data_IF_429872959273
#
_entry.id   IF_429872959273
#
_cell.length_a   1.000
_cell.length_b   1.000
_cell.length_c   1.000
_cell.angle_alpha   90.00
_cell.angle_beta   90.00
_cell.angle_gamma   90.00
#
_symmetry.space_group_name_H-M   'P 1'
#
loop_
_entity.id
_entity.type
_entity.pdbx_description
1 polymer ?
#
# COMPACT_ATOMS: atom_id res chain seq x y z
N UNK A 1 26.48 11.70 11.21
CA UNK A 1 25.41 11.25 12.31
C UNK A 1 24.77 11.90 13.19
N UNK A 2 25.42 13.14 14.40
CA UNK A 2 24.93 14.07 15.12
C UNK A 2 23.93 15.08 14.18
N UNK A 3 23.87 15.32 12.66
CA UNK A 3 23.41 16.35 12.12
C UNK A 3 22.23 15.73 11.53
N UNK A 4 22.11 14.46 11.40
CA UNK A 4 21.01 13.60 10.83
C UNK A 4 19.89 13.12 11.72
N UNK A 5 19.92 13.20 13.25
CA UNK A 5 18.66 13.26 14.13
C UNK A 5 18.85 12.15 15.09
N UNK A 6 19.94 11.05 14.63
CA UNK A 6 20.27 10.20 15.62
C UNK A 6 21.14 9.67 16.53
N UNK A 7 21.42 11.05 17.87
CA UNK A 7 21.81 10.99 18.70
C UNK A 7 22.73 10.00 19.80
N UNK A 8 21.50 8.55 19.38
CA UNK A 8 21.50 7.36 20.21
C UNK A 8 22.52 6.46 19.48
N UNK A 9 22.78 6.71 18.01
CA UNK A 9 23.68 5.58 17.56
C UNK A 9 25.31 6.40 17.94
N UNK A 10 25.70 5.61 19.11
CA UNK A 10 27.12 5.83 19.56
C UNK A 10 27.88 4.45 18.57
N UNK A 11 29.18 4.91 18.98
CA UNK A 11 30.05 3.63 18.35
C UNK A 11 31.09 4.15 17.39
N UNK A 12 31.94 3.47 16.88
CA UNK A 12 33.31 3.20 15.96
C UNK A 12 32.97 2.58 14.62
N UNK A 13 33.15 3.85 13.59
CA UNK A 13 32.70 3.09 12.02
C UNK A 13 34.63 3.26 11.84
N UNK A 14 34.73 2.02 11.41
CA UNK A 14 36.27 1.22 11.16
C UNK A 14 36.24 1.21 9.10
N UNK A 15 37.10 1.51 8.46
CA UNK A 15 37.13 1.22 7.29
C UNK A 15 38.25 -0.19 7.12
N UNK A 16 38.21 -1.12 6.82
CA UNK A 16 39.37 -1.98 6.59
C UNK A 16 40.02 -1.42 5.35
N UNK A 17 41.47 -1.32 5.86
CA UNK A 17 42.20 -0.53 5.08
C UNK A 17 43.51 -1.94 4.50
N UNK A 18 43.46 -2.63 5.11
CA UNK A 18 44.32 -3.99 4.88
C UNK A 18 43.75 -5.02 4.83
N UNK A 19 44.87 -5.87 3.74
CA UNK A 19 44.24 -7.58 3.38
C UNK A 19 44.15 -8.42 4.52
N UNK A 20 43.36 -8.90 5.15
CA UNK A 20 43.37 -10.12 6.20
C UNK A 20 43.48 -10.77 5.57
N UNK A 21 44.65 -11.75 5.95
CA UNK A 21 45.16 -13.38 5.25
C UNK A 21 44.34 -14.33 5.72
N UNK A 22 43.10 -15.06 5.77
CA UNK A 22 42.67 -15.41 6.74
C UNK A 22 42.59 -16.97 5.50
N UNK A 23 42.43 -18.07 6.72
CA UNK A 23 42.24 -19.65 6.00
C UNK A 23 41.34 -19.83 6.24
N UNK A 24 39.75 -20.19 5.27
CA UNK A 24 38.55 -20.81 5.40
C UNK A 24 38.72 -22.01 5.36
N UNK A 25 37.81 -22.89 5.94
CA UNK A 25 37.45 -23.95 5.92
C UNK A 25 37.65 -24.39 4.42
N UNK A 26 38.05 -25.54 4.07
CA UNK A 26 38.59 -26.84 3.14
C UNK A 26 37.55 -27.38 2.37
N UNK A 27 36.57 -26.17 1.58
CA UNK A 27 35.24 -26.57 1.02
C UNK A 27 34.52 -25.66 0.31
N UNK A 28 35.04 -24.47 0.94
CA UNK A 28 34.91 -23.02 -0.08
C UNK A 28 35.48 -22.83 -0.92
N UNK A 29 34.94 -22.56 -2.24
CA UNK A 29 35.43 -22.11 -3.58
C UNK A 29 36.60 -20.97 -3.61
N UNK A 30 37.53 -20.82 -3.54
CA UNK A 30 38.27 -19.50 -3.83
C UNK A 30 38.35 -19.11 -4.75
N UNK A 31 38.38 -17.41 -4.33
CA UNK A 31 37.94 -16.49 -5.46
C UNK A 31 36.29 -15.67 -5.90
N UNK A 32 35.86 -15.86 -4.42
CA UNK A 32 34.46 -15.08 -4.46
C UNK A 32 34.44 -14.31 -3.52
N UNK A 33 33.98 -12.98 -3.92
CA UNK A 33 33.87 -11.83 -3.02
C UNK A 33 33.63 -12.02 -1.38
N UNK A 34 31.91 -13.01 -1.45
CA UNK A 34 32.02 -13.20 -0.45
C UNK A 34 32.52 -13.61 0.44
N UNK A 35 33.49 -14.91 -0.20
CA UNK A 35 34.05 -15.57 0.65
C UNK A 35 35.33 -14.43 1.34
N UNK A 36 35.75 -14.09 0.61
CA UNK A 36 36.60 -12.57 1.72
C UNK A 36 36.26 -12.26 2.41
N UNK A 37 34.91 -12.08 2.20
CA UNK A 37 33.70 -10.62 3.13
C UNK A 37 33.92 -11.30 4.75
N UNK A 38 33.83 -13.19 4.83
CA UNK A 38 33.35 -14.41 5.68
C UNK A 38 34.63 -14.34 5.83
N UNK A 39 36.50 -14.67 5.23
CA UNK A 39 37.12 -14.82 6.17
C UNK A 39 37.22 -13.16 7.06
N UNK A 40 37.32 -11.92 6.56
CA UNK A 40 37.28 -10.77 7.20
C UNK A 40 36.80 -10.76 9.06
N UNK A 41 34.91 -11.37 8.48
CA UNK A 41 34.11 -12.04 9.97
C UNK A 41 35.07 -12.68 10.90
N UNK A 42 35.55 -13.59 10.40
CA UNK A 42 36.38 -14.76 10.93
C UNK A 42 37.47 -14.15 11.23
N UNK A 43 38.63 -13.43 11.22
CA UNK A 43 39.60 -12.55 11.32
C UNK A 43 39.49 -11.62 12.58
N UNK A 44 38.27 -10.81 12.32
CA UNK A 44 37.35 -9.64 13.57
C UNK A 44 37.53 -10.51 14.53
N UNK A 45 36.34 -11.46 14.41
CA UNK A 45 36.24 -12.71 15.78
C UNK A 45 37.31 -12.97 16.19
N UNK A 46 38.14 -13.16 15.96
CA UNK A 46 39.76 -13.93 16.23
C UNK A 46 40.55 -13.13 17.05
N UNK A 47 40.75 -11.77 16.48
CA UNK A 47 41.22 -10.51 16.89
C UNK A 47 40.21 -9.97 18.07
N UNK A 48 39.43 -10.11 18.29
CA UNK A 48 38.40 -9.66 19.31
C UNK A 48 38.09 -10.56 19.99
N UNK A 49 38.54 -11.64 21.06
CA UNK A 49 37.74 -12.64 21.59
C UNK A 49 36.39 -11.77 22.68
N UNK A 50 36.98 -10.88 22.76
CA UNK A 50 35.74 -10.44 24.30
C UNK A 50 34.63 -9.03 23.50
N UNK A 51 34.51 -9.38 22.00
CA UNK A 51 33.40 -8.70 21.31
C UNK A 51 33.03 -10.15 20.44
N UNK A 52 31.62 -9.68 20.08
CA UNK A 52 30.76 -10.27 19.21
C UNK A 52 30.71 -9.73 18.44
N UNK A 53 31.06 -10.23 17.00
CA UNK A 53 31.22 -10.48 15.61
C UNK A 53 30.63 -10.63 14.57
N UNK A 54 29.23 -10.08 14.38
CA UNK A 54 27.86 -10.24 13.60
C UNK A 54 28.21 -10.21 12.30
N UNK A 55 27.84 -10.67 11.13
CA UNK A 55 27.65 -10.00 9.61
C UNK A 55 26.23 -9.62 9.53
N UNK A 56 26.38 -8.58 9.31
CA UNK A 56 25.19 -7.89 8.72
C UNK A 56 24.97 -7.76 7.20
N UNK A 57 23.97 -8.24 6.39
CA UNK A 57 23.94 -8.54 5.00
C UNK A 57 22.89 -8.57 4.43
N UNK A 58 22.46 -8.21 3.60
CA UNK A 58 20.71 -8.27 2.64
C UNK A 58 20.89 -9.53 2.10
N UNK A 59 22.25 -9.85 1.64
CA UNK A 59 22.12 -11.15 1.10
C UNK A 59 22.08 -12.34 1.69
N UNK A 60 20.71 -12.78 1.14
CA UNK A 60 20.56 -14.39 2.10
C UNK A 60 21.51 -15.69 2.18
N UNK A 61 21.94 -15.62 0.62
CA UNK A 61 22.93 -16.77 0.76
C UNK A 61 24.64 -16.23 1.27
N UNK A 62 24.88 -15.24 1.62
CA UNK A 62 26.21 -14.66 2.26
C UNK A 62 25.44 -15.46 3.73
N UNK A 63 24.24 -14.95 4.28
CA UNK A 63 23.72 -15.01 5.71
C UNK A 63 24.00 -16.82 5.66
N UNK A 64 23.30 -17.37 5.00
CA UNK A 64 23.08 -19.19 5.15
C UNK A 64 24.64 -19.47 4.95
N UNK A 65 25.62 -18.99 4.24
CA UNK A 65 27.31 -19.22 4.12
C UNK A 65 27.83 -19.18 5.70
N UNK A 66 27.55 -17.99 6.16
CA UNK A 66 28.21 -17.52 7.25
C UNK A 66 27.94 -18.36 8.53
N UNK A 67 26.14 -18.69 8.49
CA UNK A 67 25.74 -19.63 9.57
C UNK A 67 26.15 -20.86 9.57
N UNK A 68 26.35 -21.51 8.12
CA UNK A 68 26.92 -22.69 8.12
C UNK A 68 28.79 -23.19 8.54
N UNK A 69 29.51 -22.24 8.33
CA UNK A 69 30.70 -21.77 9.02
C UNK A 69 30.79 -21.17 10.82
N UNK A 70 29.65 -21.65 11.43
CA UNK A 70 29.52 -21.08 12.39
C UNK A 70 29.25 -19.32 13.07
N UNK A 71 29.56 -18.73 11.34
CA UNK A 71 29.66 -17.43 11.99
C UNK A 71 28.37 -16.48 12.22
N UNK A 72 28.15 -15.63 13.52
CA UNK A 72 26.81 -15.30 13.75
C UNK A 72 26.57 -14.60 12.22
N UNK A 73 25.33 -14.42 11.84
CA UNK A 73 25.32 -13.39 10.78
C UNK A 73 23.29 -13.09 10.76
N UNK A 74 23.22 -11.63 10.64
CA UNK A 74 21.72 -11.00 10.77
C UNK A 74 21.41 -10.23 10.14
N UNK A 75 20.11 -10.19 9.16
CA UNK A 75 19.72 -9.30 8.42
C UNK A 75 19.88 -7.63 8.87
N UNK A 76 19.92 -6.47 7.79
CA UNK A 76 20.16 -5.33 8.34
C UNK A 76 18.21 -4.81 8.27
N UNK A 77 18.30 -4.50 9.52
CA UNK A 77 17.32 -4.13 10.29
C UNK A 77 16.19 -2.71 9.78
N UNK A 78 17.13 -1.94 10.09
CA UNK A 78 16.71 -0.49 9.76
C UNK A 78 15.85 -0.32 8.46
N UNK A 79 15.38 -1.11 7.35
CA UNK A 79 14.23 -0.82 6.52
C UNK A 79 12.85 -1.69 7.03
N UNK A 80 12.97 -2.56 8.39
CA UNK A 80 11.29 -2.85 8.68
C UNK A 80 11.00 -1.79 9.15
N UNK A 81 9.88 -1.59 9.02
CA UNK A 81 8.99 -0.47 9.43
C UNK A 81 7.39 -0.92 10.51
N UNK A 82 7.72 -2.16 10.89
CA UNK A 82 6.90 -3.09 11.89
C UNK A 82 7.82 -4.54 12.03
N UNK A 83 7.96 -4.51 13.57
CA UNK A 83 8.49 -5.60 14.32
C UNK A 83 7.18 -6.93 14.15
N UNK A 84 7.33 -8.37 13.58
CA UNK A 84 6.85 -9.23 13.26
C UNK A 84 5.87 -9.78 14.17
N UNK A 85 5.32 -8.80 15.33
CA UNK A 85 4.18 -8.64 16.11
C UNK A 85 3.18 -7.69 16.18
N UNK A 86 3.57 -6.54 15.30
CA UNK A 86 2.82 -5.34 15.06
C UNK A 86 1.52 -5.81 14.17
N UNK A 87 0.25 -5.60 14.18
CA UNK A 87 -0.70 -5.28 13.47
C UNK A 87 -0.76 -3.78 13.03
N UNK A 88 -0.81 -4.47 11.46
CA UNK A 88 -1.02 -3.44 10.35
C UNK A 88 -1.86 -2.48 10.64
N UNK A 89 -1.82 -1.42 10.69
CA UNK A 89 -3.04 -0.46 10.79
C UNK A 89 -3.94 -0.62 9.57
N UNK A 90 -5.13 -1.02 9.80
CA UNK A 90 -5.95 -1.61 8.74
C UNK A 90 -6.91 -0.60 7.93
N UNK A 91 -6.67 0.76 8.56
CA UNK A 91 -7.93 1.87 8.56
C UNK A 91 -9.17 2.09 8.77
N UNK A 92 -9.48 0.89 9.72
CA UNK A 92 -10.80 0.53 10.14
C UNK A 92 -10.73 0.54 11.55
N UNK A 93 -11.79 0.94 12.88
CA UNK A 93 -11.65 0.71 13.96
C UNK A 93 -12.76 0.24 14.55
N UNK A 94 -13.21 -1.00 15.08
CA UNK A 94 -14.63 -1.05 15.67
C UNK A 94 -14.49 -0.96 16.60
N UNK A 95 -16.09 0.17 17.01
CA UNK A 95 -16.37 1.15 18.24
C UNK A 95 -16.94 0.00 19.03
N UNK A 96 -16.64 0.01 20.42
CA UNK A 96 -17.13 -0.77 21.62
C UNK A 96 -18.84 -0.62 21.58
N UNK A 97 -19.28 -1.64 22.08
CA UNK A 97 -20.75 -1.48 22.81
C UNK A 97 -21.40 -0.14 23.60
N UNK A 98 -20.34 -0.15 24.39
CA UNK A 98 -20.96 1.28 25.23
C UNK A 98 -20.29 2.64 24.65
N UNK A 99 -19.81 2.70 23.22
CA UNK A 99 -18.94 3.56 22.86
C UNK A 99 -20.07 5.10 23.33
N UNK A 100 -21.27 4.80 22.83
CA UNK A 100 -22.47 6.25 23.09
C UNK A 100 -22.49 6.25 24.24
N UNK A 101 -22.56 5.37 25.61
CA UNK A 101 -22.32 5.47 27.23
C UNK A 101 -21.50 6.52 27.29
N UNK A 102 -20.28 6.25 26.92
CA UNK A 102 -19.03 6.75 27.03
C UNK A 102 -18.92 8.34 26.68
N UNK A 103 -19.46 8.71 25.26
CA UNK A 103 -18.86 9.41 24.43
C UNK A 103 -20.49 10.29 24.30
N UNK A 104 -21.25 9.76 24.61
CA UNK A 104 -22.78 10.84 24.05
C UNK A 104 -23.30 11.93 25.09
N UNK A 105 -22.61 12.05 26.45
CA UNK A 105 -23.13 13.14 27.29
C UNK A 105 -23.05 14.29 27.06
N UNK A 106 -21.58 14.67 26.14
CA UNK A 106 -21.43 16.07 25.54
C UNK A 106 -21.53 16.09 23.65
N UNK A 107 -21.99 15.04 23.41
CA UNK A 107 -21.90 14.81 21.86
C UNK A 107 -22.88 16.18 21.39
N UNK A 108 -22.11 16.60 20.28
CA UNK A 108 -22.92 17.46 19.73
C UNK A 108 -23.28 16.78 18.13
N UNK A 109 -24.96 16.74 17.43
CA UNK A 109 -24.68 16.55 15.93
C UNK A 109 -25.65 17.18 15.33
N UNK A 110 -24.98 17.17 14.06
CA UNK A 110 -25.34 18.45 13.19
C UNK A 110 -25.59 18.04 11.80
N UNK A 111 -26.46 18.55 10.44
CA UNK A 111 -26.30 18.35 9.35
C UNK A 111 -25.75 18.92 8.27
N UNK A 112 -24.63 18.29 7.63
CA UNK A 112 -24.29 19.33 6.39
C UNK A 112 -24.39 18.49 5.26
N UNK A 113 -24.36 18.68 4.12
CA UNK A 113 -24.71 18.28 2.94
C UNK A 113 -24.84 16.98 2.60
N UNK A 114 -26.40 16.56 3.33
CA UNK A 114 -26.68 15.16 3.56
C UNK A 114 -26.36 14.61 4.07
N UNK A 115 -25.62 14.68 4.47
CA UNK A 115 -24.47 13.96 5.60
C UNK A 115 -24.42 14.29 7.58
N UNK A 116 -24.52 13.08 8.19
CA UNK A 116 -24.49 13.35 9.83
C UNK A 116 -23.18 13.77 10.26
N UNK A 117 -22.99 14.56 11.11
CA UNK A 117 -21.97 15.11 11.68
C UNK A 117 -22.11 14.49 13.46
N UNK A 118 -20.70 14.42 14.28
CA UNK A 118 -21.28 13.75 15.41
C UNK A 118 -20.07 14.36 16.22
N UNK A 119 -20.07 15.21 17.32
CA UNK A 119 -18.46 15.75 17.91
C UNK A 119 -18.79 14.95 18.97
N UNK A 120 -17.88 14.59 19.10
CA UNK A 120 -17.61 13.46 20.68
C UNK A 120 -16.58 14.02 21.28
N UNK A 121 -16.39 13.76 22.27
CA UNK A 121 -15.36 14.03 23.65
C UNK A 121 -15.14 12.66 24.40
N UNK A 122 -14.22 11.70 24.94
CA UNK A 122 -14.03 11.03 25.62
C UNK A 122 -12.63 10.43 25.24
N UNK A 123 -12.62 8.72 26.31
CA UNK A 123 -11.09 8.13 26.24
C UNK A 123 -10.51 7.83 25.13
N UNK A 124 -11.57 7.23 23.73
CA UNK A 124 -11.26 7.01 22.61
C UNK A 124 -10.74 8.04 22.01
N UNK A 125 -11.05 9.29 22.19
CA UNK A 125 -10.45 10.25 21.02
C UNK A 125 -8.68 10.00 20.75
N UNK A 126 -7.83 9.95 21.88
CA UNK A 126 -6.49 9.86 21.78
C UNK A 126 -6.03 8.82 20.68
N UNK A 127 -6.71 7.99 20.44
CA UNK A 127 -6.35 6.39 19.81
C UNK A 127 -7.06 7.01 18.22
N UNK A 128 -8.20 7.85 18.27
CA UNK A 128 -8.50 8.03 16.47
C UNK A 128 -7.68 8.35 15.63
N UNK A 129 -7.21 8.57 14.63
CA UNK A 129 -6.48 8.86 13.82
C UNK A 129 -7.62 9.70 12.59
N UNK A 130 -7.21 10.59 11.93
CA UNK A 130 -8.07 11.26 11.19
C UNK A 130 -7.73 10.63 9.88
N UNK A 131 -9.31 10.67 8.93
CA UNK A 131 -9.48 9.56 7.83
C UNK A 131 -9.34 8.40 8.34
N UNK A 132 -9.24 7.72 9.65
CA UNK A 132 -9.74 6.47 10.25
C UNK A 132 -11.45 6.33 10.02
N UNK A 133 -11.71 4.70 9.01
CA UNK A 133 -13.11 4.46 9.10
C UNK A 133 -13.26 4.21 10.54
N UNK A 134 -14.98 4.61 11.28
CA UNK A 134 -15.03 3.84 12.65
C UNK A 134 -16.44 3.19 12.43
N UNK A 135 -17.11 1.82 13.10
CA UNK A 135 -18.21 1.41 12.93
C UNK A 135 -18.58 0.74 14.19
N UNK A 136 -20.09 1.05 14.50
CA UNK A 136 -20.29 0.34 15.32
C UNK A 136 -21.81 -0.92 14.93
N UNK A 137 -21.54 -2.08 15.34
CA UNK A 137 -22.56 -3.26 15.32
C UNK A 137 -22.79 -4.25 16.84
N UNK A 138 -23.65 -3.08 17.68
CA UNK A 138 -23.88 -4.11 18.43
C UNK A 138 -25.32 -4.03 18.88
N UNK A 139 -25.75 -5.44 19.44
CA UNK A 139 -26.98 -5.77 19.21
C UNK A 139 -27.70 -4.74 20.44
N UNK A 140 -28.94 -4.30 19.77
CA UNK A 140 -29.79 -3.41 20.47
C UNK A 140 -29.08 -1.26 20.41
N UNK A 141 -27.68 -1.40 19.66
CA UNK A 141 -27.69 -0.05 19.60
C UNK A 141 -27.84 -0.16 18.15
N UNK A 142 -28.12 1.27 17.33
CA UNK A 142 -27.95 1.97 16.42
C UNK A 142 -26.83 1.73 15.49
N UNK A 143 -26.87 1.13 14.67
CA UNK A 143 -25.41 0.53 13.64
C UNK A 143 -24.87 2.54 13.21
N UNK A 144 -23.59 2.35 13.74
CA UNK A 144 -22.96 3.35 13.31
C UNK A 144 -21.66 3.20 11.73
N UNK A 145 -22.05 3.99 10.95
CA UNK A 145 -20.67 4.11 9.75
C UNK A 145 -20.07 5.15 9.66
N UNK A 146 -18.75 5.65 9.89
CA UNK A 146 -18.50 6.71 9.71
C UNK A 146 -16.61 7.08 9.65
N UNK A 147 -16.51 7.96 9.00
CA UNK A 147 -14.70 8.58 9.50
C UNK A 147 -14.87 9.63 9.98
N UNK A 148 -13.77 9.60 10.70
CA UNK A 148 -13.28 11.05 11.45
C UNK A 148 -12.70 12.14 10.73
N UNK A 149 -13.55 12.97 10.54
CA UNK A 149 -12.90 13.74 9.91
C UNK A 149 -12.00 15.15 11.01
N UNK A 150 -12.28 15.33 11.53
CA UNK A 150 -11.26 16.43 12.32
C UNK A 150 -10.88 15.79 14.23
N UNK A 151 -9.85 15.64 14.15
CA UNK A 151 -9.29 16.18 15.80
C UNK A 151 -8.69 16.91 16.31
N UNK A 152 -9.91 17.70 17.46
CA UNK A 152 -8.86 19.09 18.11
C UNK A 152 -9.00 18.84 20.02
N UNK A 153 -7.72 18.57 20.17
CA UNK A 153 -7.65 18.38 21.75
C UNK A 153 -8.34 17.61 22.36
N UNK A 154 -9.04 17.08 22.65
CA UNK A 154 -9.53 15.79 23.33
C UNK A 154 -11.67 15.83 22.50
N UNK A 155 -11.51 16.37 21.51
CA UNK A 155 -12.78 16.24 20.57
C UNK A 155 -12.43 15.73 19.12
N UNK A 156 -13.72 14.76 18.88
CA UNK A 156 -12.76 14.52 17.85
C UNK A 156 -14.53 14.57 16.73
N UNK A 157 -14.87 15.09 15.51
CA UNK A 157 -15.25 14.84 14.88
C UNK A 157 -15.61 13.94 13.64
N UNK A 158 -17.05 12.97 13.78
CA UNK A 158 -17.19 11.45 13.11
C UNK A 158 -18.09 12.23 11.96
N UNK A 159 -18.12 11.85 10.93
CA UNK A 159 -18.74 11.83 9.92
C UNK A 159 -19.72 10.60 9.21
N UNK A 160 -20.99 10.69 8.81
CA UNK A 160 -21.55 9.38 8.41
C UNK A 160 -21.19 9.51 6.61
N UNK A 161 -20.89 8.03 6.51
CA UNK A 161 -20.54 7.92 4.87
C UNK A 161 -21.79 8.03 4.26
N UNK A 162 -21.22 8.03 2.66
CA UNK A 162 -22.20 7.94 1.53
C UNK A 162 -22.48 6.29 1.39
N UNK A 163 -23.90 5.65 1.19
CA UNK A 163 -24.25 4.34 1.57
C UNK A 163 -23.87 4.36 -0.17
N UNK A 164 -22.96 3.67 -0.69
CA UNK A 164 -22.27 2.96 -1.65
C UNK A 164 -22.76 1.71 -2.09
N UNK A 165 -23.74 1.08 -1.52
CA UNK A 165 -24.25 0.05 -1.47
C UNK A 165 -25.45 0.14 -2.34
N UNK A 166 -25.85 0.59 -2.40
CA UNK A 166 -27.31 1.49 -3.13
C UNK A 166 -26.91 1.86 -4.76
N UNK A 167 -27.89 1.27 -5.53
CA UNK A 167 -27.74 1.07 -7.00
C UNK A 167 -27.73 2.90 -7.41
N UNK A 168 -28.48 4.06 -6.62
CA UNK A 168 -28.62 5.35 -7.06
C UNK A 168 -27.27 5.65 -6.69
N UNK A 169 -26.10 5.26 -5.31
CA UNK A 169 -24.84 5.85 -5.26
C UNK A 169 -24.21 4.80 -6.11
N UNK A 170 -24.46 4.43 -7.27
CA UNK A 170 -22.93 3.51 -7.62
C UNK A 170 -21.81 4.61 -8.29
N UNK A 171 -21.10 4.08 -8.49
CA UNK A 171 -19.41 4.76 -8.93
C UNK A 171 -19.52 4.23 -10.30
N UNK A 172 -19.67 5.36 -11.55
CA UNK A 172 -19.58 4.33 -12.74
C UNK A 172 -20.15 2.54 -12.78
N UNK A 173 -20.96 2.58 -12.42
CA UNK A 173 -21.87 1.62 -12.47
C UNK A 173 -21.38 0.18 -10.86
N UNK A 174 -20.71 0.53 -10.39
CA UNK A 174 -20.24 -0.26 -9.71
C UNK A 174 -20.17 -0.12 -7.83
N UNK A 175 -21.63 -0.75 -7.09
CA UNK A 175 -21.75 -0.96 -5.92
C UNK A 175 -20.48 -1.33 -4.77
N UNK A 176 -20.79 -1.15 -3.52
CA UNK A 176 -20.02 -1.69 -2.94
C UNK A 176 -20.77 -2.38 -2.07
N UNK A 177 -20.11 -3.90 -2.32
CA UNK A 177 -21.02 -5.18 -1.60
C UNK A 177 -20.84 -5.49 -0.31
N UNK A 178 -19.75 -4.71 0.47
CA UNK A 178 -19.36 -4.99 1.83
C UNK A 178 -19.17 -3.64 2.48
N UNK A 179 -18.99 -3.74 3.98
CA UNK A 179 -18.69 -2.40 4.49
C UNK A 179 -17.42 -1.79 4.15
N UNK A 180 -16.38 -2.60 3.99
CA UNK A 180 -14.74 -2.59 3.94
C UNK A 180 -14.96 -2.08 2.35
N UNK A 181 -15.68 -2.14 1.50
CA UNK A 181 -15.70 -1.60 -0.15
C UNK A 181 -16.42 -0.05 0.07
N UNK A 182 -17.69 -0.26 0.70
CA UNK A 182 -18.28 1.02 1.11
C UNK A 182 -17.31 2.40 1.63
N UNK A 183 -16.25 1.47 2.21
CA UNK A 183 -15.37 2.43 3.46
C UNK A 183 -14.52 2.91 2.10
N UNK A 184 -13.95 2.42 1.33
CA UNK A 184 -12.67 2.33 -0.06
C UNK A 184 -13.61 3.38 -0.73
N UNK A 185 -14.51 3.13 -1.25
CA UNK A 185 -15.54 4.31 -2.29
C UNK A 185 -16.07 5.44 -1.39
N UNK A 186 -15.97 5.57 -0.30
CA UNK A 186 -16.09 6.88 0.27
C UNK A 186 -14.95 7.55 0.39
N UNK A 187 -13.65 6.60 0.66
CA UNK A 187 -11.97 7.14 0.67
C UNK A 187 -11.45 7.91 -0.87
N UNK A 188 -12.00 6.80 -1.86
CA UNK A 188 -11.40 7.06 -3.00
C UNK A 188 -11.90 8.34 -3.85
N UNK A 189 -13.78 8.27 -3.34
CA UNK A 189 -14.35 9.64 -4.14
C UNK A 189 -14.08 10.98 -2.93
N UNK A 190 -13.65 10.95 -2.13
CA UNK A 190 -13.20 11.96 -0.85
C UNK A 190 -12.05 13.00 -1.82
N UNK A 191 -12.50 14.42 -2.11
CA UNK A 191 -11.47 15.04 -2.67
C UNK A 191 -10.78 15.63 -1.55
N UNK A 192 -10.58 15.82 -0.39
CA UNK A 192 -9.29 16.30 0.16
C UNK A 192 -8.03 15.37 0.51
N UNK A 193 -8.69 13.69 0.15
CA UNK A 193 -7.50 12.50 0.44
C UNK A 193 -6.41 12.88 -1.21
N UNK A 194 -5.43 13.41 -1.33
CA UNK A 194 -4.41 13.03 -1.96
C UNK A 194 -3.88 11.57 -2.41
N UNK A 195 -3.33 11.06 -0.79
CA UNK A 195 -3.35 9.65 -0.89
C UNK A 195 -3.98 8.69 0.04
N UNK A 196 -4.19 7.39 -1.22
CA UNK A 196 -5.28 6.28 -0.52
C UNK A 196 -4.03 5.22 -0.92
N UNK A 197 -4.10 4.61 0.20
CA UNK A 197 -3.60 3.46 0.21
C UNK A 197 -4.51 1.95 0.20
N UNK A 198 -5.22 1.17 -0.66
CA UNK A 198 -5.61 -0.23 -0.31
C UNK A 198 -5.12 -1.48 -0.41
N UNK A 199 -5.30 -1.92 0.77
CA UNK A 199 -4.68 -3.46 0.94
C UNK A 199 -5.66 -4.44 0.95
N UNK A 200 -5.41 -5.52 0.46
CA UNK A 200 -6.47 -6.48 0.30
C UNK A 200 -5.89 -7.80 -0.21
N UNK A 201 -6.43 -9.20 -0.14
CA UNK A 201 -6.53 -10.24 -1.14
C UNK A 201 -6.90 -9.54 -2.19
N UNK A 202 -6.50 -10.58 -3.49
CA UNK A 202 -7.35 -10.75 -4.57
C UNK A 202 -8.67 -11.35 -4.47
N UNK A 203 -9.26 -10.14 -5.53
CA UNK A 203 -10.49 -10.31 -5.52
C UNK A 203 -11.73 -9.58 -4.67
N UNK A 204 -10.85 -8.96 -3.81
CA UNK A 204 -11.56 -7.61 -3.32
C UNK A 204 -12.16 -6.60 -3.79
N UNK A 205 -11.69 -6.20 -4.88
CA UNK A 205 -12.45 -5.34 -5.72
C UNK A 205 -11.31 -4.13 -5.87
N UNK A 206 -10.16 -3.70 -5.25
CA UNK A 206 -9.54 -2.69 -5.30
C UNK A 206 -9.33 -2.07 -7.05
N UNK A 207 -8.58 -3.12 -7.69
CA UNK A 207 -8.84 -2.42 -9.00
C UNK A 207 -9.77 -2.10 -9.76
N UNK A 208 -10.76 -2.19 -9.48
CA UNK A 208 -12.50 -2.36 -9.89
C UNK A 208 -12.86 -1.08 -9.54
N UNK A 209 -12.90 -0.92 -8.24
CA UNK A 209 -13.18 -0.06 -7.65
C UNK A 209 -12.62 1.76 -7.96
N UNK A 210 -11.22 1.25 -7.73
CA UNK A 210 -10.47 2.27 -7.76
C UNK A 210 -10.49 3.14 -9.20
N UNK A 211 -10.64 2.05 -10.37
CA UNK A 211 -10.45 2.85 -12.07
C UNK A 211 -12.17 2.94 -12.02
N UNK A 212 -13.12 2.54 -11.23
CA UNK A 212 -14.69 3.34 -11.29
C UNK A 212 -14.95 4.87 -10.56
N UNK A 213 -13.74 5.21 -9.23
CA UNK A 213 -13.71 6.25 -8.98
C UNK A 213 -12.77 7.15 -10.15
N UNK A 214 -11.78 6.45 -10.24
CA UNK A 214 -10.85 7.67 -11.14
C UNK A 214 -11.50 7.69 -12.45
N UNK A 215 -12.66 7.12 -12.92
CA UNK A 215 -13.05 7.43 -14.17
C UNK A 215 -13.93 8.76 -14.03
N UNK A 216 -15.06 8.48 -13.37
CA UNK A 216 -15.75 9.28 -12.46
C UNK A 216 -15.52 10.78 -12.22
N UNK A 217 -14.20 10.81 -11.42
CA UNK A 217 -13.55 12.12 -11.20
C UNK A 217 -12.83 12.70 -12.74
N UNK A 218 -12.99 11.73 -13.55
CA UNK A 218 -12.35 12.46 -15.44
C UNK A 218 -13.24 12.73 -16.07
N UNK A 219 -13.76 11.99 -16.24
CA UNK A 219 -14.97 11.91 -17.41
C UNK A 219 -16.07 12.70 -16.69
N UNK A 220 -16.95 12.52 -15.58
CA UNK A 220 -18.45 12.91 -14.93
C UNK A 220 -17.58 14.08 -14.18
N UNK A 221 -16.70 14.46 -13.09
CA UNK A 221 -16.61 15.24 -12.34
C UNK A 221 -15.32 16.42 -13.08
N UNK A 222 -14.70 15.88 -13.81
CA UNK A 222 -13.47 16.96 -14.96
C UNK A 222 -12.44 16.88 -13.88
N UNK A 223 -12.19 16.96 -12.76
CA UNK A 223 -11.09 16.81 -10.86
C UNK A 223 -10.01 16.43 -11.87
N UNK A 224 -9.62 15.50 -12.48
CA UNK A 224 -8.87 14.93 -13.30
C UNK A 224 -8.37 14.66 -14.82
N UNK A 225 -7.42 15.22 -15.02
CA UNK A 225 -7.34 14.86 -17.27
C UNK A 225 -7.17 14.01 -17.13
N UNK A 226 -6.48 12.83 -16.98
CA UNK A 226 -6.43 11.60 -17.20
C UNK A 226 -6.03 10.56 -15.67
N UNK A 227 -6.13 9.25 -16.20
CA UNK A 227 -5.80 7.92 -15.14
C UNK A 227 -4.73 7.36 -15.77
N UNK A 228 -3.24 7.88 -15.07
CA UNK A 228 -2.02 7.03 -14.99
C UNK A 228 -1.95 5.36 -14.37
N UNK A 229 -1.75 4.98 -15.16
CA UNK A 229 -1.47 3.50 -13.97
C UNK A 229 -0.28 2.90 -14.64
N UNK A 230 0.37 2.46 -12.97
CA UNK A 230 1.58 1.89 -13.19
C UNK A 230 1.62 1.30 -11.96
N UNK A 231 2.26 -0.26 -12.62
CA UNK A 231 3.14 -1.61 -11.88
C UNK A 231 4.08 -2.29 -11.99
N UNK A 232 4.51 -2.52 -10.82
CA UNK A 232 5.71 -3.00 -11.04
C UNK A 232 5.93 -4.57 -11.74
N UNK A 233 6.79 -4.47 -12.65
CA UNK A 233 7.09 -5.88 -13.06
C UNK A 233 7.76 -6.50 -12.45
N UNK A 234 7.63 -7.63 -11.46
CA UNK A 234 8.77 -8.75 -10.81
C UNK A 234 9.04 -9.80 -11.68
N UNK A 235 9.95 -10.25 -12.67
CA UNK A 235 10.07 -11.30 -13.41
C UNK A 235 9.62 -12.60 -12.90
N UNK A 236 8.52 -13.16 -12.99
CA UNK A 236 8.40 -14.71 -12.38
C UNK A 236 9.20 -15.80 -13.38
N UNK A 237 10.42 -16.05 -12.24
CA UNK A 237 11.58 -17.20 -13.51
C UNK A 237 12.95 -16.47 -14.20
N UNK A 238 13.41 -16.68 -14.84
CA UNK A 238 14.79 -16.61 -15.79
C UNK A 238 14.20 -15.14 -16.47
N UNK A 239 14.47 -14.39 -16.19
CA UNK A 239 14.70 -12.81 -16.51
C UNK A 239 14.60 -13.15 -18.01
N UNK A 240 13.22 -12.83 -18.64
CA UNK A 240 13.04 -12.87 -19.74
C UNK A 240 13.77 -11.61 -19.59
N UNK A 241 14.74 -11.70 -20.85
CA UNK A 241 15.44 -10.85 -21.54
C UNK A 241 14.73 -10.25 -22.03
N UNK A 242 15.82 -8.54 -21.73
CA UNK A 242 14.88 -7.21 -22.05
C UNK A 242 14.07 -7.57 -23.64
N UNK A 243 12.74 -7.30 -23.77
CA UNK A 243 11.42 -7.76 -24.13
C UNK A 243 12.22 -6.68 -25.40
N UNK A 244 12.00 -6.84 -26.49
CA UNK A 244 12.27 -5.77 -27.49
C UNK A 244 10.84 -5.57 -28.09
N UNK A 245 10.86 -4.10 -27.73
CA UNK A 245 9.57 -3.44 -28.32
C UNK A 245 9.43 -2.48 -27.06
N UNK A 246 8.29 -1.40 -27.73
CA UNK A 246 7.46 0.05 -26.78
C UNK A 246 7.36 -0.90 -25.29
N UNK A 247 7.15 0.84 -24.83
CA UNK A 247 6.88 0.44 -23.26
C UNK A 247 5.38 -0.21 -23.62
N UNK A 248 4.65 0.55 -24.14
CA UNK A 248 3.22 -0.41 -24.68
C UNK A 248 3.35 -2.11 -24.76
N UNK A 249 4.03 -2.11 -25.86
CA UNK A 249 4.10 -3.67 -25.98
C UNK A 249 4.65 -5.09 -24.64
N UNK A 250 5.59 -3.98 -23.75
CA UNK A 250 6.47 -4.90 -23.09
C UNK A 250 5.02 -4.74 -21.38
N UNK A 251 4.24 -3.68 -21.78
CA UNK A 251 3.03 -3.66 -20.74
C UNK A 251 1.86 -4.70 -21.22
N UNK A 252 2.05 -5.03 -22.03
CA UNK A 252 0.46 -5.74 -22.61
C UNK A 252 0.31 -6.95 -21.89
N UNK A 253 1.12 -7.93 -21.35
CA UNK A 253 0.31 -8.77 -20.45
C UNK A 253 -0.82 -8.14 -19.22
N UNK A 254 0.04 -6.85 -19.28
CA UNK A 254 -0.83 -6.23 -17.63
C UNK A 254 -2.17 -5.56 -18.61
N UNK A 255 -2.34 -5.18 -19.69
CA UNK A 255 -3.23 -4.82 -20.11
C UNK A 255 -4.44 -5.88 -19.95
N UNK A 256 -4.41 -7.02 -20.12
CA UNK A 256 -5.72 -7.78 -20.48
C UNK A 256 -6.12 -7.94 -18.97
N UNK A 257 -5.39 -7.61 -18.30
CA UNK A 257 -6.81 -7.81 -16.61
C UNK A 257 -6.94 -6.30 -16.35
N UNK A 258 -6.41 -5.44 -17.22
CA UNK A 258 -6.75 -3.67 -17.06
C UNK A 258 -8.04 -3.83 -17.97
N UNK A 259 -8.39 -4.65 -19.42
CA UNK A 259 -9.34 -4.61 -19.85
C UNK A 259 -10.34 -5.48 -19.91
N UNK A 260 -10.08 -6.58 -18.99
CA UNK A 260 -11.46 -6.91 -18.39
C UNK A 260 -12.33 -6.69 -17.13
N UNK A 261 -11.44 -5.48 -16.31
CA UNK A 261 -11.81 -4.59 -15.55
C UNK A 261 -13.07 -3.76 -16.18
N UNK A 262 -12.60 -2.69 -17.56
CA UNK A 262 -13.28 -1.54 -18.46
C UNK A 262 -14.25 -2.69 -19.06
N UNK A 263 -14.26 -3.54 -19.41
CA UNK A 263 -15.51 -4.37 -19.92
C UNK A 263 -16.72 -4.69 -18.93
N UNK A 264 -16.16 -5.02 -17.56
CA UNK A 264 -17.58 -4.72 -16.83
C UNK A 264 -17.46 -3.51 -16.12
N UNK A 265 -17.07 -2.34 -16.36
CA UNK A 265 -17.37 -0.99 -15.96
C UNK A 265 -18.12 -0.24 -17.34
N UNK A 266 -17.95 -0.76 -18.38
CA UNK A 266 -18.82 -0.86 -19.96
C UNK A 266 -19.83 -1.16 -20.40
N UNK A 267 -20.41 -2.10 -19.21
CA UNK A 267 -21.65 -2.98 -19.75
C UNK A 267 -22.81 -2.46 -19.19
N UNK A 268 -22.48 -0.84 -18.42
CA UNK A 268 -23.12 -0.58 -17.39
C UNK A 268 -24.49 0.43 -18.39
N UNK A 269 -23.66 0.52 -19.67
CA UNK A 269 -24.44 1.22 -20.87
C UNK A 269 -25.65 0.33 -21.56
N UNK A 270 -26.49 0.64 -21.23
CA UNK A 270 -27.99 -0.56 -21.53
C UNK A 270 -28.60 0.32 -22.59
N UNK A 271 -28.26 1.81 -22.86
CA UNK A 271 -28.96 1.93 -23.91
C UNK A 271 -28.27 2.55 -24.99
N UNK A 272 -27.38 2.43 -25.17
CA UNK A 272 -26.51 2.82 -26.41
C UNK A 272 -26.15 1.30 -26.95
N UNK A 273 -26.68 1.19 -28.63
CA UNK A 273 -26.02 -0.10 -29.60
C UNK A 273 -24.59 0.20 -29.55
N UNK A 274 -24.40 -1.20 -30.29
CA UNK A 274 -23.11 -1.82 -30.24
C UNK A 274 -21.47 -0.32 -30.42
N UNK A 275 -22.18 0.22 -31.39
CA UNK A 275 -21.41 1.36 -32.02
C UNK A 275 -21.56 2.13 -30.84
N UNK A 276 -22.28 2.92 -29.89
CA UNK A 276 -22.32 3.75 -28.69
C UNK A 276 -20.91 2.87 -27.72
N UNK A 277 -21.12 1.93 -27.70
CA UNK A 277 -20.36 1.00 -26.68
C UNK A 277 -18.90 1.27 -26.48
N UNK A 278 -19.08 1.18 -28.35
CA UNK A 278 -17.23 0.95 -29.15
C UNK A 278 -16.68 2.63 -28.71
N UNK A 279 -17.64 3.88 -29.03
CA UNK A 279 -16.99 5.08 -28.98
C UNK A 279 -16.80 5.21 -27.41
N UNK A 280 -17.55 4.75 -26.54
CA UNK A 280 -17.55 5.08 -24.87
C UNK A 280 -16.15 4.13 -24.57
N UNK A 281 -15.84 3.04 -25.06
CA UNK A 281 -14.86 2.33 -24.84
C UNK A 281 -13.65 3.40 -25.50
N UNK A 282 -13.61 3.70 -26.41
CA UNK A 282 -12.63 4.27 -27.20
C UNK A 282 -12.25 5.87 -26.73
N UNK A 283 -13.08 7.04 -26.26
CA UNK A 283 -12.88 7.66 -25.10
C UNK A 283 -12.59 7.10 -23.89
N UNK A 284 -12.83 5.49 -23.56
CA UNK A 284 -12.47 5.73 -21.76
C UNK A 284 -11.04 5.12 -21.85
N UNK A 285 -10.85 4.09 -22.71
CA UNK A 285 -9.12 4.24 -22.86
C UNK A 285 -8.11 4.96 -23.57
N UNK A 286 -8.57 6.06 -24.12
CA UNK A 286 -7.46 7.28 -24.25
C UNK A 286 -7.70 8.53 -23.49
N UNK A 287 -8.49 7.95 -22.21
CA UNK A 287 -7.80 8.86 -20.75
C UNK A 287 -7.06 7.84 -19.81
N UNK A 288 -7.05 6.91 -20.19
CA UNK A 288 -5.89 5.86 -19.58
C UNK A 288 -4.68 5.56 -19.95
N UNK A 289 -3.70 6.11 -19.68
CA UNK A 289 -2.19 6.00 -19.46
C UNK A 289 -1.65 5.07 -19.09
N UNK A 290 -1.07 3.71 -19.57
CA UNK A 290 -0.05 2.47 -19.04
C UNK A 290 1.49 3.62 -18.91
N UNK A 291 2.08 3.42 -17.83
CA UNK A 291 3.32 4.23 -17.54
C UNK A 291 4.08 3.01 -17.18
N UNK A 292 5.39 2.67 -17.18
CA UNK A 292 6.40 1.99 -16.86
C UNK A 292 6.83 3.47 -15.19
N UNK A 293 7.26 2.49 -14.29
CA UNK A 293 7.94 3.21 -13.01
C UNK A 293 9.13 4.20 -13.90
N UNK A 294 9.86 3.76 -14.26
CA UNK A 294 11.11 4.01 -14.92
C UNK A 294 10.37 5.88 -15.50
N UNK A 295 9.07 5.62 -16.43
CA UNK A 295 9.06 6.78 -17.06
C UNK A 295 8.28 7.73 -15.71
N UNK A 296 7.73 7.25 -14.72
CA UNK A 296 7.58 8.39 -13.76
C UNK A 296 8.64 9.39 -12.91
N UNK A 297 9.75 8.81 -13.41
CA UNK A 297 11.03 9.73 -12.70
C UNK A 297 11.05 10.79 -13.30
N UNK A 298 11.56 11.98 -12.73
CA UNK A 298 11.43 12.88 -12.79
C UNK A 298 10.72 13.88 -13.59
N UNK A 299 9.47 13.23 -13.97
CA UNK A 299 8.65 14.21 -14.29
C UNK A 299 7.74 14.53 -12.48
N UNK A 300 6.47 15.32 -13.39
CA UNK A 300 5.54 16.21 -11.97
C UNK A 300 4.31 15.96 -12.55
N UNK A 301 3.25 15.47 -12.15
CA UNK A 301 2.53 15.06 -12.47
C UNK A 301 1.31 16.13 -11.94
N UNK A 302 0.64 16.96 -12.82
CA UNK A 302 -0.52 17.93 -12.35
C UNK A 302 -2.29 17.29 -13.01
N UNK A 303 -3.08 17.45 -11.78
CA UNK A 303 -4.31 17.34 -11.93
C UNK A 303 -4.69 15.55 -13.05
N UNK A 304 -3.87 14.58 -11.86
CA UNK A 304 -3.84 13.25 -12.68
C UNK A 304 -4.68 12.51 -11.50
N UNK A 305 -5.02 11.23 -12.03
CA UNK A 305 -5.68 10.18 -10.76
C UNK A 305 -4.49 9.08 -11.20
N UNK A 306 -3.49 8.80 -10.26
CA UNK A 306 -2.49 7.43 -10.55
C UNK A 306 -2.58 6.58 -9.62
N UNK A 307 -2.51 5.65 -10.64
CA UNK A 307 -3.02 4.24 -9.46
C UNK A 307 -1.50 3.59 -9.84
N UNK A 308 -0.93 3.27 -8.89
CA UNK A 308 0.52 2.41 -8.59
C UNK A 308 -0.54 1.04 -8.01
N UNK A 309 -0.40 -0.35 -9.27
CA UNK A 309 -1.06 -1.21 -8.80
C UNK A 309 0.53 -2.76 -8.30
N UNK A 310 -0.07 -3.49 -7.72
CA UNK A 310 1.01 -4.09 -6.94
C UNK A 310 2.19 -3.28 -6.02
N UNK A 311 1.20 -2.71 -5.24
CA UNK A 311 2.40 -1.92 -4.30
C UNK A 311 3.36 -2.53 -3.66
N UNK A 312 2.97 -3.75 -3.35
CA UNK A 312 3.44 -4.22 -2.07
C UNK A 312 5.22 -4.97 -2.68
N UNK A 313 5.12 -4.82 -4.22
CA UNK A 313 6.39 -5.37 -4.52
C UNK A 313 7.45 -4.26 -4.37
N UNK A 314 7.09 -2.62 -4.07
CA UNK A 314 7.59 -1.36 -4.45
C UNK A 314 8.66 -1.47 -3.06
N UNK A 315 10.04 -1.27 -3.14
CA UNK A 315 10.91 -0.73 -2.09
C UNK A 315 10.58 0.70 -1.37
N UNK A 316 10.61 0.98 0.08
CA UNK A 316 10.36 2.30 0.71
C UNK A 316 10.87 3.24 -0.46
N UNK A 317 12.15 3.02 -0.96
CA UNK A 317 12.74 4.48 -1.95
C UNK A 317 12.31 4.37 -3.11
N UNK A 318 11.48 3.19 -4.05
CA UNK A 318 10.86 3.44 -4.93
C UNK A 318 9.51 4.13 -5.05
N UNK A 319 8.86 3.55 -3.90
CA UNK A 319 7.38 4.16 -3.06
C UNK A 319 7.52 5.73 -2.96
N UNK A 320 8.79 6.11 -2.26
CA UNK A 320 9.38 7.54 -2.22
C UNK A 320 9.69 8.09 -3.36
N UNK A 321 10.14 7.46 -4.27
CA UNK A 321 10.17 8.62 -5.78
C UNK A 321 8.95 8.55 -6.56
N UNK A 322 7.97 7.72 -6.65
CA UNK A 322 6.67 7.78 -7.15
C UNK A 322 5.83 8.84 -6.56
N UNK A 323 5.84 8.58 -5.42
CA UNK A 323 4.62 10.00 -4.41
C UNK A 323 5.04 10.88 -4.60
N UNK A 324 6.65 11.48 -4.26
CA UNK A 324 6.90 13.07 -4.70
C UNK A 324 7.18 13.80 -6.00
N UNK A 325 6.25 12.77 -7.09
CA UNK A 325 5.84 13.40 -8.14
C UNK A 325 4.36 13.68 -8.68
N UNK A 326 3.96 13.77 -7.44
CA UNK A 326 2.68 14.27 -7.60
C UNK A 326 2.69 15.53 -7.09
N UNK A 327 2.36 16.62 -8.29
CA UNK A 327 1.76 18.28 -7.65
C UNK A 327 0.45 18.40 -7.90
N UNK A 328 0.68 19.57 -7.55
CA UNK A 328 -0.62 20.14 -7.34
C UNK A 328 -2.13 19.44 -8.06
N UNK A 329 -3.05 19.01 -7.15
CA UNK A 329 -4.39 18.44 -7.96
C UNK A 329 -4.11 16.95 -7.87
N UNK A 330 -2.82 16.55 -8.16
CA UNK A 330 -3.06 15.04 -8.40
C UNK A 330 -3.32 13.85 -7.02
N UNK A 331 -4.13 12.91 -7.03
CA UNK A 331 -4.40 11.77 -6.47
C UNK A 331 -3.63 10.76 -6.90
N UNK A 332 -3.20 9.87 -5.66
CA UNK A 332 -2.06 9.10 -5.91
C UNK A 332 -3.06 7.49 -5.00
N UNK A 333 -3.21 6.90 -5.74
CA UNK A 333 -4.14 5.55 -5.08
C UNK A 333 -2.83 4.01 -5.40
N UNK A 334 -2.73 3.89 -4.12
CA UNK A 334 -1.53 2.36 -4.30
C UNK A 334 -2.13 1.40 -3.55
N UNK A 335 -2.40 0.61 -4.28
CA UNK A 335 -2.97 -0.99 -4.30
C UNK A 335 -2.42 -2.27 -4.10
N UNK A 336 -2.29 -3.15 -3.01
CA UNK A 336 -1.70 -4.28 -3.11
C UNK A 336 -2.41 -5.65 -2.58
N UNK A 337 -1.21 -6.44 -2.08
CA UNK A 337 -1.67 -7.24 -1.28
C UNK A 337 -0.52 -7.85 -0.59
N UNK A 338 -0.04 -7.30 0.95
CA UNK A 338 0.75 -7.83 1.78
C UNK A 338 1.62 -9.10 1.67
N UNK A 339 0.14 -10.13 1.65
CA UNK A 339 0.37 -11.74 1.47
C UNK A 339 1.06 -11.91 0.70
N UNK A 340 0.95 -11.41 -0.65
CA UNK A 340 1.25 -11.90 -1.95
C UNK A 340 2.06 -10.69 -2.62
N UNK A 341 3.87 -10.77 -1.94
CA UNK A 341 4.89 -10.54 -2.38
C UNK A 341 6.01 -11.59 -3.21
N UNK A 342 5.85 -11.01 -4.71
CA UNK A 342 6.16 -11.66 -5.74
C UNK A 342 8.19 -11.74 -5.14
N UNK A 343 8.58 -10.87 -4.82
CA UNK A 343 10.16 -11.07 -4.62
C UNK A 343 10.99 -11.22 -3.48
N UNK A 344 11.76 -12.14 -3.44
CA UNK A 344 12.03 -12.77 -2.19
C UNK A 344 13.39 -11.39 -1.57
N UNK A 345 13.36 -10.24 -1.82
CA UNK A 345 13.89 -9.05 -1.42
C UNK A 345 13.19 -8.37 -0.38
N UNK A 346 11.95 -8.57 -0.43
CA UNK A 346 10.90 -7.79 0.63
C UNK A 346 10.60 -8.94 1.26
N UNK A 347 9.65 -8.45 2.50
CA UNK A 347 8.46 -9.04 2.89
C UNK A 347 7.58 -7.99 3.82
N UNK A 348 6.57 -8.74 4.13
CA UNK A 348 5.52 -7.25 4.55
C UNK A 348 6.04 -6.55 5.00
N UNK A 349 7.12 -6.94 6.27
CA UNK A 349 7.43 -5.21 7.17
C UNK A 349 8.46 -4.34 6.41
N UNK A 350 8.83 -5.03 5.69
CA UNK A 350 10.10 -3.79 4.68
C UNK A 350 9.49 -3.56 3.25
N UNK A 351 7.69 -4.28 3.12
CA UNK A 351 7.23 -3.44 1.83
C UNK A 351 7.38 -2.30 1.66
N UNK A 352 7.64 -1.18 0.13
CA UNK A 352 7.30 0.24 0.82
C UNK A 352 5.85 0.62 0.27
N UNK A 353 5.02 -0.53 0.90
CA UNK A 353 3.31 -0.01 0.95
C UNK A 353 3.22 0.06 2.19
N UNK A 354 3.90 -1.26 3.20
CA UNK A 354 3.70 -1.34 4.45
C UNK A 354 4.22 0.84 5.30
N UNK A 355 5.90 0.84 4.58
CA UNK A 355 6.14 2.10 4.60
C UNK A 355 4.81 2.92 4.42
N UNK A 356 4.69 3.39 3.46
CA UNK A 356 3.54 4.29 3.11
C UNK A 356 2.41 4.10 4.10
N UNK A 357 1.99 3.10 4.21
CA UNK A 357 0.91 2.93 5.41
C UNK A 357 0.99 3.50 6.49
N UNK A 358 2.42 3.32 6.78
CA UNK A 358 2.69 3.50 8.41
C UNK A 358 3.18 4.96 8.91
N UNK A 359 3.79 5.82 7.57
CA UNK A 359 4.06 7.01 7.83
C UNK A 359 2.69 8.22 7.24
N UNK A 360 1.53 7.78 6.77
CA UNK A 360 0.71 8.64 6.17
C UNK A 360 -0.18 8.74 6.68
N UNK A 361 -0.37 7.25 7.87
CA UNK A 361 -1.52 7.72 8.95
C UNK A 361 -1.91 8.79 9.92
N UNK A 362 -2.56 8.95 9.81
CA UNK A 362 -3.21 10.49 10.56
C UNK A 362 -3.04 11.44 9.76
N UNK A 363 -2.18 11.29 8.65
CA UNK A 363 -1.87 12.90 7.91
C UNK A 363 -3.48 13.29 7.17
N UNK A 364 -4.47 14.81 7.01
CA UNK A 364 -5.54 14.94 6.85
C UNK A 364 -5.77 14.36 5.78
N UNK A 365 -4.76 14.49 4.30
CA UNK A 365 -4.76 14.36 3.39
C UNK A 365 -4.51 13.01 2.34
N UNK A 366 -4.45 11.89 3.59
CA UNK A 366 -4.47 10.58 3.42
C UNK A 366 -5.19 9.59 3.95
N UNK A 367 -5.50 8.27 2.93
CA UNK A 367 -6.21 7.03 4.14
C UNK A 367 -5.72 5.96 3.90
N UNK A 368 -6.26 4.91 4.50
CA UNK A 368 -6.07 3.23 4.20
C UNK A 368 -6.92 3.12 4.47
N UNK A 369 -7.20 1.98 3.63
CA UNK A 369 -8.35 0.76 3.93
C UNK A 369 -7.59 -0.44 3.59
N UNK A 370 -8.11 -1.54 4.76
CA UNK A 370 -7.57 -3.01 4.51
C UNK A 370 -8.88 -3.79 4.09
N UNK A 371 -8.83 -4.07 2.79
CA UNK A 371 -10.09 -5.18 2.54
C UNK A 371 -9.87 -6.41 2.79
N UNK A 372 -10.55 -7.10 4.13
CA UNK A 372 -10.16 -7.97 4.67
C UNK A 372 -10.70 -9.30 4.19
N UNK A 373 -12.18 -9.02 3.55
CA UNK A 373 -12.82 -10.45 3.22
C UNK A 373 -13.13 -9.82 1.70
N UNK A 374 -12.88 -10.96 0.90
CA UNK A 374 -12.86 -11.09 -0.58
C UNK A 374 -14.55 -11.53 -1.04
N UNK A 375 -15.05 -10.68 -2.25
CA UNK A 375 -16.33 -11.04 -3.05
C UNK A 375 -15.75 -12.28 -3.81
N UNK A 376 -15.51 -13.43 -3.63
CA UNK A 376 -14.90 -14.55 -4.51
C UNK A 376 -15.74 -15.77 -4.73
N UNK A 377 -15.57 -16.57 -5.57
CA UNK A 377 -16.61 -17.53 -5.90
C UNK A 377 -16.03 -18.46 -4.52
N UNK A 378 -17.09 -19.29 -4.26
CA UNK A 378 -16.80 -20.26 -2.65
C UNK A 378 -15.64 -21.22 -3.52
N UNK A 379 -14.97 -21.36 -4.65
CA UNK A 379 -13.82 -22.10 -5.05
C UNK A 379 -12.36 -21.16 -4.29
N UNK A 380 -12.55 -20.05 -4.94
CA UNK A 380 -11.39 -19.35 -4.55
C UNK A 380 -11.37 -19.19 -3.52
N UNK A 381 -12.53 -18.88 -2.83
CA UNK A 381 -11.93 -18.42 -1.10
C UNK A 381 -11.63 -19.92 -0.67
N UNK A 382 -12.29 -21.35 -0.63
CA UNK A 382 -11.65 -21.97 0.16
C UNK A 382 -10.08 -22.78 -0.56
N UNK A 383 -9.70 -22.33 -1.96
CA UNK A 383 -8.18 -22.22 -2.85
C UNK A 383 -7.06 -21.76 -1.47
N UNK A 384 -7.73 -20.21 -0.91
CA UNK A 384 -6.83 -19.28 -0.35
C UNK A 384 -6.41 -19.60 1.36
N UNK A 385 -7.81 -20.42 1.63
CA UNK A 385 -7.52 -20.92 3.23
C UNK A 385 -6.57 -22.01 3.19
N UNK A 386 -6.99 -22.84 2.16
CA UNK A 386 -6.16 -24.67 2.26
C UNK A 386 -4.79 -24.36 1.24
N UNK A 387 -4.22 -23.04 0.40
CA UNK A 387 -2.88 -23.25 -0.06
C UNK A 387 -2.02 -22.42 0.63
#
# INVERSE_FOLDING_TARGET
>A
LAHTGHREAGGKLFFQTNLINVTLPAGLPLGKADNQILGVVQALREQQPGRDVVLVSKDINMRIKARALGLPAEDYLNDMTLEDGDLLYTGVLPLPADFWDKHGKTMESWQQGGLTYYRISGPMVPVLLINQFVYLEAPGAASLYAKVTEITGKTAVLRTLKEYTHQKNAVWGVTARNREQNFALNLLMDPDCDFITLTGTAGTGKTLMTLAAGLSQVMDDRRYTEIIVTRVTVPVGEDIGFLPGTEEEKMRPWMGALDGNLEVLSKTDGGAGEWGRAATNDLVRSKIKIKSLNFMRGRTFLNKFVIIDEAQNLTPKQMKTLITRAGPGTKIVCLGNLAQIDTPYLTEGSSGLTFAVDRFKGWPHSGHVTLARGERSRLADFASEVL
#
